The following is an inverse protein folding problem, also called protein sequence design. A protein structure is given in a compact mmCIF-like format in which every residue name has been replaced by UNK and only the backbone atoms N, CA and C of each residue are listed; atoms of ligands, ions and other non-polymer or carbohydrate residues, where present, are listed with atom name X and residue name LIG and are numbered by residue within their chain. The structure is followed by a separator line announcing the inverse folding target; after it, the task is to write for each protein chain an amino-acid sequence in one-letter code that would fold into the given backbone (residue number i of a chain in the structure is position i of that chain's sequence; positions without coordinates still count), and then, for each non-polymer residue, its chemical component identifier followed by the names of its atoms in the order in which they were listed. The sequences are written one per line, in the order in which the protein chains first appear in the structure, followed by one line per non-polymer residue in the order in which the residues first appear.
data_IF_787637856867
#
_entry.id   IF_787637856867
#
_cell.length_a   1.000
_cell.length_b   1.000
_cell.length_c   1.000
_cell.angle_alpha   90.00
_cell.angle_beta   90.00
_cell.angle_gamma   90.00
#
_symmetry.space_group_name_H-M   'P 1'
#
loop_
_entity.id
_entity.type
_entity.pdbx_description
1 polymer ?
#
# COMPACT_ATOMS: atom_id res chain seq x y z
N UNK A 1 21.36 -19.74 -8.06
CA UNK A 1 20.54 -18.63 -8.36
C UNK A 1 22.23 -17.95 -8.28
N UNK A 2 22.85 -18.22 -9.61
CA UNK A 2 24.37 -17.46 -9.66
C UNK A 2 24.24 -16.10 -10.34
N UNK A 3 23.05 -15.37 -10.47
CA UNK A 3 22.62 -13.91 -10.75
C UNK A 3 22.19 -12.86 -9.80
N UNK A 4 22.11 -13.72 -8.32
CA UNK A 4 21.51 -12.81 -7.33
C UNK A 4 22.85 -12.19 -7.08
N UNK A 5 22.12 -10.62 -6.91
CA UNK A 5 23.63 -9.51 -6.62
C UNK A 5 24.04 -10.18 -5.50
N UNK A 6 25.18 -9.93 -5.17
CA UNK A 6 25.98 -10.47 -3.90
C UNK A 6 25.94 -8.90 -2.69
N UNK A 7 25.53 -7.64 -3.30
CA UNK A 7 25.37 -6.44 -2.54
C UNK A 7 23.58 -6.77 -1.59
N UNK A 8 23.18 -7.14 -2.62
CA UNK A 8 21.30 -7.35 -2.10
C UNK A 8 21.53 -8.51 -0.70
N UNK A 9 21.84 -9.40 -0.66
CA UNK A 9 22.38 -10.18 0.14
C UNK A 9 22.85 -9.97 1.00
N UNK A 10 24.22 -8.97 1.30
CA UNK A 10 24.95 -8.24 2.25
C UNK A 10 24.58 -7.35 3.09
N UNK A 11 23.49 -6.49 2.31
CA UNK A 11 23.08 -5.34 2.87
C UNK A 11 21.37 -6.18 3.51
N UNK A 12 20.71 -6.76 2.56
CA UNK A 12 19.78 -8.04 3.17
C UNK A 12 19.84 -8.48 4.83
N UNK A 13 20.82 -9.18 4.84
CA UNK A 13 21.08 -9.74 5.79
C UNK A 13 21.66 -9.69 6.72
N UNK A 14 22.25 -8.03 6.57
CA UNK A 14 23.20 -7.14 7.12
C UNK A 14 24.50 -7.95 7.77
N UNK A 15 24.85 -8.72 7.15
CA UNK A 15 26.55 -9.01 7.38
C UNK A 15 27.49 -8.60 6.89
N UNK A 16 27.80 -8.31 8.05
CA UNK A 16 29.28 -7.48 7.85
C UNK A 16 30.47 -8.27 8.35
N UNK A 17 31.71 -7.73 7.71
CA UNK A 17 32.83 -8.15 7.92
C UNK A 17 33.64 -7.62 9.22
N UNK A 18 34.62 -8.69 9.38
CA UNK A 18 35.15 -8.75 11.03
C UNK A 18 34.28 -8.21 12.15
N UNK A 19 33.03 -9.19 12.04
CA UNK A 19 32.31 -9.23 12.98
C UNK A 19 32.68 -11.16 13.92
N UNK A 20 32.35 -10.60 15.14
CA UNK A 20 32.41 -12.45 15.72
C UNK A 20 31.43 -13.26 15.11
N UNK A 21 31.47 -14.42 14.97
CA UNK A 21 30.84 -15.38 14.00
C UNK A 21 30.18 -15.80 14.88
N UNK A 22 28.96 -15.87 14.40
CA UNK A 22 27.76 -16.72 15.45
C UNK A 22 26.99 -17.36 14.22
N UNK A 23 26.71 -18.62 14.76
CA UNK A 23 26.08 -19.77 13.60
C UNK A 23 24.80 -19.35 13.79
N UNK A 24 23.96 -19.02 15.23
CA UNK A 24 22.75 -18.93 15.40
C UNK A 24 22.22 -17.29 14.89
N UNK A 25 22.85 -16.94 14.67
CA UNK A 25 22.82 -15.05 14.18
C UNK A 25 22.51 -15.58 12.30
N UNK A 26 23.04 -16.22 11.94
CA UNK A 26 23.74 -16.26 10.18
C UNK A 26 22.84 -16.72 10.38
N UNK A 27 22.01 -17.99 10.76
CA UNK A 27 21.30 -19.17 10.21
C UNK A 27 19.86 -18.59 10.66
N UNK A 28 19.69 -17.51 11.52
CA UNK A 28 17.86 -16.48 11.78
C UNK A 28 18.23 -15.47 10.47
N UNK A 29 19.20 -15.01 10.38
CA UNK A 29 19.46 -13.83 9.29
C UNK A 29 19.12 -14.78 8.12
N UNK A 30 19.59 -15.69 7.63
CA UNK A 30 19.17 -16.51 6.38
C UNK A 30 18.08 -16.77 6.37
N UNK A 31 16.94 -17.10 7.46
CA UNK A 31 15.71 -17.53 7.25
C UNK A 31 15.08 -15.90 6.61
N UNK A 32 15.44 -14.88 6.89
CA UNK A 32 14.61 -13.84 6.34
C UNK A 32 14.78 -13.81 4.82
N UNK A 33 15.92 -14.57 4.14
CA UNK A 33 15.79 -14.62 2.68
C UNK A 33 14.51 -15.45 1.86
N UNK A 34 13.73 -16.61 2.53
CA UNK A 34 12.88 -16.94 2.92
C UNK A 34 11.52 -15.79 2.55
N UNK A 35 11.61 -14.29 2.98
CA UNK A 35 10.56 -13.87 2.79
C UNK A 35 10.60 -12.71 1.29
N UNK A 36 11.52 -13.31 0.72
CA UNK A 36 11.70 -12.90 -0.40
C UNK A 36 10.52 -13.67 -1.31
N UNK A 37 9.79 -12.89 -2.51
CA UNK A 37 8.97 -13.59 -3.12
C UNK A 37 10.00 -14.18 -4.51
N UNK A 38 10.91 -13.30 -4.53
CA UNK A 38 11.82 -14.02 -6.05
C UNK A 38 12.70 -15.13 -5.46
N UNK A 39 13.11 -15.43 -4.16
CA UNK A 39 14.17 -16.35 -3.94
C UNK A 39 13.60 -17.07 -2.77
N UNK A 40 14.24 -18.31 -3.14
CA UNK A 40 13.74 -19.05 -2.23
C UNK A 40 14.78 -20.35 -1.76
N UNK A 41 15.41 -20.61 -0.07
CA UNK A 41 16.54 -20.86 0.64
C UNK A 41 16.41 -22.42 0.39
N UNK A 42 17.16 -23.49 -0.46
CA UNK A 42 16.46 -24.67 -0.86
C UNK A 42 17.39 -25.69 0.33
N UNK A 43 18.74 -25.08 0.90
CA UNK A 43 18.94 -25.73 2.05
C UNK A 43 19.66 -25.13 3.39
N UNK A 44 19.81 -25.62 4.51
CA UNK A 44 20.16 -24.13 5.75
C UNK A 44 21.88 -23.85 5.08
N UNK A 45 22.54 -22.67 5.18
CA UNK A 45 23.55 -21.98 4.84
C UNK A 45 24.67 -22.79 5.55
N UNK A 46 25.91 -23.17 4.98
CA UNK A 46 27.16 -23.34 5.09
C UNK A 46 28.19 -22.56 5.43
N UNK A 47 28.87 -23.13 6.57
CA UNK A 47 30.00 -22.55 6.84
C UNK A 47 31.02 -23.31 6.86
N UNK A 48 32.49 -22.37 6.27
CA UNK A 48 33.90 -22.92 5.95
C UNK A 48 34.53 -22.01 6.51
N UNK A 49 34.78 -22.55 7.45
CA UNK A 49 36.81 -22.06 8.41
C UNK A 49 37.85 -22.20 7.81
N UNK A 50 38.49 -21.32 7.30
CA UNK A 50 39.79 -20.89 6.73
C UNK A 50 41.02 -20.50 8.15
N UNK A 51 42.23 -20.77 7.64
CA UNK A 51 42.63 -19.58 8.06
C UNK A 51 42.79 -18.25 8.53
N UNK A 52 42.06 -17.58 7.42
CA UNK A 52 41.86 -16.03 7.96
C UNK A 52 40.63 -15.58 7.50
N UNK A 53 40.08 -16.51 7.05
CA UNK A 53 38.39 -15.83 6.85
C UNK A 53 37.23 -16.74 7.54
N UNK A 54 36.07 -16.34 7.16
CA UNK A 54 35.25 -17.57 7.70
C UNK A 54 34.11 -17.27 5.93
N UNK A 55 33.81 -18.38 5.40
CA UNK A 55 32.93 -17.89 4.18
C UNK A 55 31.76 -18.64 4.61
N UNK A 56 30.77 -17.85 4.28
CA UNK A 56 29.22 -18.42 4.30
C UNK A 56 28.46 -18.83 2.97
N UNK A 57 28.30 -20.03 3.05
CA UNK A 57 27.90 -20.59 1.72
C UNK A 57 26.26 -20.48 1.71
N UNK A 58 25.33 -19.85 0.65
CA UNK A 58 24.42 -19.68 0.84
C UNK A 58 23.59 -20.22 -0.55
N UNK A 59 22.23 -21.30 -0.04
CA UNK A 59 21.92 -22.33 -1.65
C UNK A 59 20.59 -21.83 -1.67
N UNK A 60 20.84 -20.63 -2.90
CA UNK A 60 19.28 -19.99 -3.08
C UNK A 60 18.43 -20.21 -4.66
N UNK A 61 17.73 -20.59 -4.61
CA UNK A 61 16.55 -20.92 -6.17
C UNK A 61 15.83 -19.62 -6.24
N UNK A 62 15.70 -19.15 -7.60
CA UNK A 62 14.97 -17.80 -8.40
C UNK A 62 13.50 -18.80 -8.29
N UNK A 63 12.57 -17.83 -7.80
CA UNK A 63 11.36 -18.03 -8.09
C UNK A 63 10.94 -17.56 -9.04
N UNK A 64 9.47 -17.68 -9.86
CA UNK A 64 8.79 -16.58 -10.62
C UNK A 64 8.07 -16.43 -9.80
N UNK A 65 8.28 -14.95 -9.72
CA UNK A 65 7.83 -13.53 -9.15
C UNK A 65 6.93 -12.26 -9.29
N UNK A 66 6.87 -12.62 -10.86
CA UNK A 66 6.19 -12.36 -11.51
C UNK A 66 4.74 -12.49 -11.73
N UNK A 67 3.82 -11.44 -12.09
CA UNK A 67 2.30 -11.74 -11.71
C UNK A 67 1.73 -10.72 -12.81
N UNK A 68 0.47 -11.20 -13.35
CA UNK A 68 -0.20 -9.82 -14.20
C UNK A 68 -1.77 -10.54 -13.84
N UNK A 69 -2.35 -9.74 -13.77
CA UNK A 69 -4.16 -10.25 -13.42
C UNK A 69 -4.96 -8.76 -14.11
N UNK A 70 -5.86 -9.27 -14.60
CA UNK A 70 -6.41 -7.80 -15.44
C UNK A 70 -7.53 -9.01 -16.76
N UNK A 71 -8.48 -7.41 -16.60
CA UNK A 71 -9.40 -7.94 -17.54
C UNK A 71 -9.56 -6.71 -17.87
N UNK A 72 -9.54 -6.28 -19.37
CA UNK A 72 -9.67 -5.30 -19.77
C UNK A 72 -10.80 -4.91 -21.43
N UNK A 73 -12.10 -4.44 -21.36
CA UNK A 73 -12.84 -3.89 -22.02
C UNK A 73 -12.55 -3.08 -22.93
N UNK A 74 -12.75 -3.29 -24.60
CA UNK A 74 -12.39 -2.04 -25.31
C UNK A 74 -14.07 -1.43 -25.63
N UNK A 75 -14.36 0.02 -25.71
CA UNK A 75 -15.03 0.81 -25.95
C UNK A 75 -14.92 1.89 -27.09
N UNK A 76 -15.93 2.57 -27.37
CA UNK A 76 -15.70 3.98 -27.87
C UNK A 76 -16.76 4.43 -27.18
N UNK A 77 -15.99 5.63 -26.43
CA UNK A 77 -17.27 7.01 -25.79
C UNK A 77 -18.27 7.52 -27.06
N UNK A 78 -19.57 7.12 -26.64
CA UNK A 78 -20.53 7.60 -28.43
C UNK A 78 -20.39 8.91 -28.16
N UNK A 79 -20.10 10.08 -27.27
CA UNK A 79 -20.23 11.50 -27.52
C UNK A 79 -18.57 12.00 -28.20
N UNK A 80 -17.67 11.02 -27.70
CA UNK A 80 -16.38 12.03 -28.27
C UNK A 80 -15.61 11.19 -29.06
N UNK A 81 -16.05 9.66 -29.70
CA UNK A 81 -15.38 8.64 -30.55
C UNK A 81 -14.26 8.35 -30.02
N UNK A 82 -13.96 8.76 -28.81
CA UNK A 82 -12.29 8.23 -28.16
C UNK A 82 -12.65 6.65 -27.15
N UNK A 83 -10.95 6.48 -27.61
CA UNK A 83 -11.72 4.69 -27.06
C UNK A 83 -11.34 4.86 -25.60
N UNK A 84 -12.48 3.87 -25.41
CA UNK A 84 -12.40 3.59 -23.79
C UNK A 84 -12.18 2.33 -23.18
N UNK A 85 -11.16 2.57 -22.28
CA UNK A 85 -10.56 1.21 -21.53
C UNK A 85 -11.59 1.16 -19.89
N UNK A 86 -12.14 0.01 -19.98
CA UNK A 86 -13.21 -0.50 -18.89
C UNK A 86 -12.22 -1.63 -18.52
N UNK A 87 -11.93 -1.41 -16.66
CA UNK A 87 -12.01 -3.16 -16.63
C UNK A 87 -10.84 -2.58 -15.27
N UNK A 88 -9.60 -3.78 -15.44
CA UNK A 88 -8.82 -3.48 -14.12
C UNK A 88 -7.24 -4.03 -14.72
N UNK A 89 -5.90 -3.74 -14.17
CA UNK A 89 -5.14 -4.85 -14.39
C UNK A 89 -4.30 -3.98 -13.48
N UNK A 90 -3.33 -5.50 -13.39
CA UNK A 90 -2.60 -5.64 -11.99
C UNK A 90 -1.55 -6.10 -12.42
N UNK A 91 -0.11 -5.22 -12.60
CA UNK A 91 1.36 -6.19 -12.82
C UNK A 91 1.88 -5.84 -12.00
N UNK A 92 2.63 -7.16 -11.38
CA UNK A 92 3.82 -6.98 -10.46
C UNK A 92 5.31 -7.38 -11.18
N UNK A 93 6.25 -6.71 -11.34
CA UNK A 93 7.64 -6.98 -11.71
C UNK A 93 8.57 -7.18 -11.01
N UNK A 94 9.23 -8.11 -10.39
CA UNK A 94 9.91 -8.45 -8.66
C UNK A 94 11.27 -8.99 -9.43
N UNK A 95 12.21 -8.18 -9.63
CA UNK A 95 13.82 -8.95 -9.62
C UNK A 95 13.96 -9.70 -11.20
N UNK A 96 13.80 -9.03 -12.27
CA UNK A 96 13.16 -9.54 -13.52
C UNK A 96 14.99 -8.91 -13.77
N UNK A 97 15.65 -7.69 -13.81
CA UNK A 97 16.95 -7.56 -13.69
C UNK A 97 18.11 -7.71 -12.89
N UNK A 98 17.21 -9.07 -11.84
CA UNK A 98 18.37 -9.60 -10.96
C UNK A 98 18.93 -8.29 -10.00
N UNK A 99 18.41 -7.44 -9.61
CA UNK A 99 18.88 -6.45 -8.39
C UNK A 99 18.38 -6.19 -7.32
N UNK A 100 16.95 -7.28 -7.26
CA UNK A 100 15.97 -6.96 -6.42
C UNK A 100 14.85 -6.09 -6.21
N UNK A 101 15.04 -5.02 -7.80
CA UNK A 101 14.32 -4.16 -8.17
C UNK A 101 12.57 -4.62 -8.36
N UNK A 102 11.72 -3.84 -8.12
CA UNK A 102 10.16 -3.81 -7.91
C UNK A 102 9.45 -3.03 -9.03
N UNK A 103 8.75 -3.39 -10.04
CA UNK A 103 8.00 -2.49 -11.10
C UNK A 103 6.38 -2.95 -10.22
N UNK A 104 5.65 -1.85 -9.88
CA UNK A 104 4.03 -2.26 -9.76
C UNK A 104 3.16 -1.22 -10.83
N UNK A 105 2.13 -1.92 -11.30
CA UNK A 105 1.25 -1.07 -12.26
C UNK A 105 0.25 -1.49 -12.25
N UNK A 106 -0.90 -0.65 -11.30
CA UNK A 106 -2.20 -0.70 -11.26
C UNK A 106 -2.99 0.33 -11.91
N UNK A 107 -3.78 -0.56 -13.11
CA UNK A 107 -5.08 0.46 -13.72
C UNK A 107 -6.03 -0.32 -12.87
N UNK A 108 -7.34 0.81 -13.10
CA UNK A 108 -8.84 0.78 -12.88
C UNK A 108 -9.49 1.83 -13.20
N UNK A 109 -10.36 1.24 -13.93
CA UNK A 109 -11.83 2.28 -14.55
C UNK A 109 -13.11 1.06 -14.19
N UNK A 110 -13.78 2.17 -13.52
CA UNK A 110 -15.68 1.58 -12.78
C UNK A 110 -16.31 2.10 -14.14
N UNK A 111 -17.84 1.75 -13.71
CA UNK A 111 -18.88 2.16 -14.93
C UNK A 111 -19.14 3.88 -14.55
N UNK A 112 -18.68 4.12 -13.59
CA UNK A 112 -18.94 5.73 -13.26
C UNK A 112 -17.72 6.79 -13.34
N UNK A 113 -17.18 6.28 -14.51
CA UNK A 113 -15.69 6.79 -15.62
C UNK A 113 -14.80 7.39 -14.24
N UNK A 114 -14.70 6.70 -12.95
CA UNK A 114 -13.50 6.88 -12.33
C UNK A 114 -12.42 6.17 -12.48
N UNK A 115 -11.06 6.64 -13.06
CA UNK A 115 -10.21 5.92 -13.72
C UNK A 115 -8.73 6.62 -12.48
N UNK A 116 -8.43 5.19 -12.08
CA UNK A 116 -7.12 5.21 -11.13
C UNK A 116 -5.90 4.34 -12.52
N UNK A 117 -5.02 5.00 -12.02
CA UNK A 117 -4.00 4.50 -12.80
C UNK A 117 -2.32 5.04 -11.80
N UNK A 118 -1.87 3.57 -11.29
CA UNK A 118 -0.46 4.27 -10.32
C UNK A 118 0.41 2.94 -10.95
N UNK A 119 1.92 3.70 -10.75
CA UNK A 119 3.01 3.08 -11.20
C UNK A 119 3.91 3.40 -10.23
N UNK A 120 4.62 2.05 -9.51
CA UNK A 120 5.77 2.48 -8.85
C UNK A 120 6.83 1.58 -9.04
N UNK A 121 8.07 2.30 -9.09
CA UNK A 121 9.25 1.90 -9.11
C UNK A 121 10.16 1.57 -8.30
N UNK A 122 10.84 0.65 -7.43
CA UNK A 122 11.43 0.60 -6.56
C UNK A 122 12.78 -0.29 -6.56
N UNK A 123 14.20 0.38 -6.72
CA UNK A 123 15.21 0.10 -6.95
C UNK A 123 16.22 0.26 -5.73
N UNK A 124 16.26 -0.93 -5.31
CA UNK A 124 17.07 -1.49 -3.81
C UNK A 124 18.67 -1.03 -3.74
N UNK A 125 19.41 -0.98 -2.86
CA UNK A 125 20.46 -1.24 -2.55
C UNK A 125 21.47 -0.28 -4.18
N UNK A 126 21.16 0.40 -4.09
CA UNK A 126 22.26 1.37 -5.18
C UNK A 126 23.69 1.41 -4.90
N UNK A 127 24.58 1.66 -5.93
CA UNK A 127 25.84 1.80 -5.89
C UNK A 127 26.28 0.15 -4.59
N UNK A 128 25.98 -0.09 -4.51
CA UNK A 128 25.98 -1.53 -3.36
C UNK A 128 26.20 -0.74 -2.18
N UNK A 129 25.28 0.12 -1.88
CA UNK A 129 24.88 0.82 -0.45
C UNK A 129 23.67 -0.06 -0.03
N UNK A 130 23.23 0.09 1.25
CA UNK A 130 21.95 0.16 1.89
C UNK A 130 20.88 1.25 1.37
N UNK A 131 21.36 2.13 0.64
CA UNK A 131 20.70 3.64 -0.32
C UNK A 131 19.61 2.59 -1.34
N UNK A 132 18.44 3.17 -1.55
CA UNK A 132 17.37 2.13 -2.65
C UNK A 132 16.63 3.59 -3.09
N UNK A 133 16.52 3.78 -4.48
CA UNK A 133 15.07 5.01 -4.73
C UNK A 133 13.93 4.26 -5.07
N UNK A 134 12.60 5.26 -4.77
CA UNK A 134 11.25 4.20 -4.99
C UNK A 134 10.40 6.11 -5.69
N UNK A 135 10.32 5.20 -7.08
CA UNK A 135 9.41 6.70 -8.50
C UNK A 135 8.22 5.98 -7.75
N UNK A 136 7.14 6.80 -8.15
CA UNK A 136 5.72 6.89 -8.29
C UNK A 136 5.30 7.87 -9.24
N UNK A 137 3.94 7.45 -9.80
CA UNK A 137 3.19 8.17 -10.59
C UNK A 137 2.02 7.37 -10.24
N UNK A 138 0.86 8.61 -9.95
CA UNK A 138 -0.55 8.13 -9.32
C UNK A 138 -1.48 9.44 -10.58
N UNK A 139 -2.06 8.91 -11.60
CA UNK A 139 -3.38 9.64 -11.88
C UNK A 139 -4.35 9.34 -11.40
N UNK A 140 -5.59 9.65 -11.29
CA UNK A 140 -7.00 9.96 -10.87
C UNK A 140 -7.76 10.65 -11.58
N UNK A 141 -8.80 10.06 -12.43
CA UNK A 141 -9.77 11.15 -12.72
C UNK A 141 -10.72 11.12 -12.21
N UNK A 142 -11.87 11.56 -12.15
CA UNK A 142 -12.90 11.68 -11.35
C UNK A 142 -14.01 12.29 -12.16
N UNK A 143 -15.08 10.94 -12.96
CA UNK A 143 -15.60 11.68 -13.95
C UNK A 143 -15.20 12.64 -14.92
N UNK A 144 -16.05 13.38 -15.75
CA UNK A 144 -15.94 14.74 -16.20
C UNK A 144 -15.70 16.19 -15.10
N UNK A 145 -15.55 15.58 -13.97
CA UNK A 145 -15.26 17.27 -13.24
C UNK A 145 -13.92 17.19 -13.33
N UNK A 146 -13.17 16.10 -12.52
CA UNK A 146 -11.14 16.54 -12.77
C UNK A 146 -10.43 15.48 -12.96
N UNK A 147 -8.84 15.59 -12.88
CA UNK A 147 -8.12 14.63 -13.07
C UNK A 147 -7.11 15.44 -12.22
N UNK A 148 -6.05 14.52 -11.36
CA UNK A 148 -5.17 15.10 -10.80
C UNK A 148 -4.35 13.98 -11.18
N UNK A 149 -2.97 14.39 -11.27
CA UNK A 149 -1.44 13.52 -11.34
C UNK A 149 -0.66 13.89 -10.40
N UNK A 150 -0.26 12.60 -10.06
CA UNK A 150 0.74 12.73 -8.76
C UNK A 150 2.25 12.26 -9.36
N UNK A 151 3.57 13.00 -8.99
CA UNK A 151 4.91 12.00 -9.11
C UNK A 151 5.96 12.38 -8.52
N UNK A 152 5.81 11.41 -7.76
CA UNK A 152 6.96 11.12 -6.38
C UNK A 152 8.15 10.70 -6.97
N UNK A 153 9.45 11.15 -6.67
CA UNK A 153 10.58 10.17 -6.59
C UNK A 153 11.46 10.67 -4.68
N UNK A 154 11.69 9.84 -4.28
CA UNK A 154 12.32 9.62 -3.24
C UNK A 154 13.61 8.59 -2.65
N UNK A 155 14.68 8.73 -2.32
CA UNK A 155 15.81 8.31 -1.79
C UNK A 155 15.26 7.60 -0.83
N UNK A 156 15.91 6.74 -0.46
CA UNK A 156 15.41 5.78 1.29
C UNK A 156 16.83 5.20 1.34
N UNK A 157 16.94 4.85 3.01
CA UNK A 157 17.68 4.64 3.33
C UNK A 157 17.41 2.74 4.05
N UNK A 158 17.65 1.92 3.71
CA UNK A 158 17.45 0.53 4.37
C UNK A 158 17.86 0.51 6.17
N UNK A 159 17.54 0.04 7.18
CA UNK A 159 18.54 -0.13 7.91
C UNK A 159 18.75 -1.59 8.32
N UNK A 160 17.28 -1.89 8.44
CA UNK A 160 17.41 -3.49 7.99
C UNK A 160 16.34 -4.03 6.95
N UNK A 161 16.01 -5.23 6.74
CA UNK A 161 14.70 -5.59 6.19
C UNK A 161 13.15 -4.89 6.83
N UNK A 162 12.87 -4.92 7.58
CA UNK A 162 12.10 -4.39 8.17
C UNK A 162 11.77 -2.86 8.43
N UNK A 163 12.94 -1.68 8.09
CA UNK A 163 12.57 -0.57 8.71
C UNK A 163 13.77 0.55 7.14
N UNK A 164 12.92 0.88 6.93
CA UNK A 164 13.05 2.27 5.95
C UNK A 164 12.91 3.60 6.39
N UNK A 165 13.93 4.45 6.28
CA UNK A 165 13.66 5.79 6.25
C UNK A 165 13.75 6.64 5.00
N UNK A 166 12.91 7.21 4.15
CA UNK A 166 12.60 8.02 2.94
C UNK A 166 12.66 9.84 3.06
N UNK A 167 13.75 9.97 1.94
CA UNK A 167 12.56 11.48 1.91
C UNK A 167 13.22 11.81 0.28
N UNK A 168 12.06 12.52 0.00
CA UNK A 168 11.12 12.41 -1.33
C UNK A 168 10.73 14.29 -1.90
N UNK A 169 10.34 14.04 -3.00
CA UNK A 169 9.86 15.36 -3.60
C UNK A 169 8.38 14.92 -4.45
N UNK A 170 7.33 15.02 -3.94
CA UNK A 170 6.05 15.11 -4.81
C UNK A 170 5.58 16.15 -5.36
N UNK A 171 5.63 16.50 -6.77
CA UNK A 171 4.44 17.49 -7.52
C UNK A 171 3.52 16.78 -7.61
N UNK A 172 2.29 17.41 -7.41
CA UNK A 172 0.77 17.26 -7.88
C UNK A 172 -0.17 17.99 -9.01
N UNK A 173 -0.15 18.09 -9.98
CA UNK A 173 -1.19 19.07 -10.43
C UNK A 173 -2.34 18.72 -10.89
N UNK A 174 -3.63 19.14 -10.29
CA UNK A 174 -5.24 18.90 -10.97
C UNK A 174 -5.41 20.01 -11.63
N UNK A 175 -6.21 19.25 -12.63
CA UNK A 175 -7.30 20.26 -13.43
C UNK A 175 -8.87 19.89 -13.60
N UNK A 176 -9.51 21.30 -13.81
CA UNK A 176 -10.80 20.55 -14.05
C UNK A 176 -11.05 20.65 -15.26
N UNK A 177 -11.73 19.72 -15.39
CA UNK A 177 -12.71 19.43 -16.82
C UNK A 177 -13.30 19.68 -17.80
N UNK A 178 -14.27 20.55 -16.78
CA UNK A 178 -15.70 21.04 -16.86
C UNK A 178 -15.68 22.28 -17.09
N UNK A 179 -14.93 23.15 -17.87
CA UNK A 179 -14.65 24.42 -18.38
C UNK A 179 -15.06 25.34 -17.46
N UNK A 180 -15.59 25.28 -16.26
CA UNK A 180 -16.34 26.23 -15.41
C UNK A 180 -15.77 25.99 -13.98
N UNK A 181 -14.39 26.54 -13.58
CA UNK A 181 -13.86 26.26 -12.18
C UNK A 181 -14.33 27.06 -11.31
N UNK A 182 -15.43 26.31 -11.02
CA UNK A 182 -15.83 26.54 -9.43
C UNK A 182 -15.32 27.17 -8.09
N UNK A 183 -15.82 27.70 -7.06
CA UNK A 183 -14.83 28.32 -5.98
C UNK A 183 -14.11 26.80 -5.43
N UNK A 184 -14.68 25.91 -5.70
CA UNK A 184 -14.93 24.27 -4.67
C UNK A 184 -13.74 23.48 -5.32
N UNK A 185 -14.03 23.78 -6.63
CA UNK A 185 -12.93 22.99 -7.39
C UNK A 185 -11.69 23.72 -8.81
N UNK A 186 -10.96 24.04 -8.28
CA UNK A 186 -9.75 24.73 -9.23
C UNK A 186 -8.79 23.99 -9.92
N UNK A 187 -8.06 24.62 -10.89
CA UNK A 187 -6.45 23.89 -11.04
C UNK A 187 -5.83 24.49 -10.28
N UNK A 188 -4.60 23.03 -9.63
CA UNK A 188 -3.59 23.81 -9.14
C UNK A 188 -2.22 23.06 -9.09
N UNK A 189 -1.38 23.27 -8.81
CA UNK A 189 -0.27 22.71 -8.80
C UNK A 189 0.53 22.63 -7.50
N UNK A 190 0.93 21.61 -6.81
CA UNK A 190 1.39 21.28 -5.29
C UNK A 190 2.74 20.86 -5.71
N UNK A 191 3.59 21.55 -4.95
CA UNK A 191 4.86 20.66 -4.86
C UNK A 191 4.96 20.23 -3.13
N UNK A 192 5.80 19.20 -3.00
CA UNK A 192 6.13 19.10 -2.05
C UNK A 192 7.36 18.17 -0.95
N UNK A 193 8.02 18.25 -0.18
CA UNK A 193 9.48 17.74 0.67
C UNK A 193 8.49 17.03 1.60
N UNK A 194 9.00 15.11 1.59
CA UNK A 194 8.17 14.86 2.16
C UNK A 194 9.22 13.68 2.82
N UNK A 195 9.13 13.56 3.94
CA UNK A 195 9.89 12.68 4.94
C UNK A 195 8.99 11.30 5.54
N UNK A 196 9.30 9.78 5.11
CA UNK A 196 8.52 8.81 5.12
C UNK A 196 9.57 7.78 6.12
N UNK A 197 8.49 7.27 7.11
CA UNK A 197 9.24 6.13 7.75
C UNK A 197 8.55 4.69 7.51
N UNK A 198 8.96 3.86 7.44
CA UNK A 198 7.99 2.06 7.22
C UNK A 198 8.84 1.41 7.81
N UNK A 199 7.97 0.57 8.93
CA UNK A 199 8.01 -0.65 9.67
C UNK A 199 6.98 -1.64 9.15
N UNK A 200 8.22 -3.07 8.83
CA UNK A 200 7.14 -4.18 8.05
C UNK A 200 8.02 -5.18 8.84
N UNK A 201 6.71 -6.37 9.29
CA UNK A 201 7.68 -7.34 9.80
C UNK A 201 6.49 -8.78 9.21
N UNK A 202 7.74 -9.23 8.46
CA UNK A 202 6.99 -10.59 7.73
C UNK A 202 6.77 -11.55 8.31
N UNK A 203 6.53 -12.54 7.79
CA UNK A 203 6.28 -14.05 8.29
C UNK A 203 6.10 -14.94 7.58
N UNK A 204 6.81 -15.82 7.16
CA UNK A 204 6.79 -17.11 6.40
C UNK A 204 6.03 -18.05 7.03
N UNK A 205 5.14 -18.37 8.08
CA UNK A 205 5.12 -19.36 8.73
C UNK A 205 3.24 -19.61 8.81
N UNK A 206 2.98 -18.32 8.39
CA UNK A 206 1.42 -18.31 7.82
C UNK A 206 1.03 -17.71 6.48
N UNK A 207 0.74 -18.27 5.43
CA UNK A 207 0.36 -17.51 4.12
C UNK A 207 -1.19 -16.64 4.05
N UNK A 208 -1.48 -17.13 5.04
CA UNK A 208 -2.77 -16.03 4.87
C UNK A 208 -2.61 -14.63 5.66
N UNK A 209 -1.98 -14.55 6.64
CA UNK A 209 -1.42 -13.36 7.32
C UNK A 209 -0.05 -13.03 7.11
N UNK A 210 0.91 -12.86 5.98
CA UNK A 210 2.28 -12.91 6.12
C UNK A 210 2.63 -11.63 6.41
N UNK A 211 1.79 -10.41 7.09
CA UNK A 211 2.32 -9.21 7.16
C UNK A 211 1.86 -9.20 8.81
N UNK A 212 2.19 -9.54 9.41
CA UNK A 212 2.01 -9.91 11.17
C UNK A 212 2.09 -8.40 11.82
N UNK A 213 2.85 -7.50 11.27
CA UNK A 213 2.91 -5.89 11.96
C UNK A 213 3.58 -5.17 10.62
N UNK A 214 2.51 -3.69 10.76
CA UNK A 214 3.51 -2.62 9.84
C UNK A 214 3.09 -1.37 10.43
N UNK A 215 3.52 -0.43 9.83
CA UNK A 215 3.74 0.62 10.48
C UNK A 215 4.32 1.56 9.53
N UNK A 216 3.50 2.83 8.41
CA UNK A 216 4.03 3.79 7.90
C UNK A 216 3.76 4.98 8.76
N UNK A 217 4.79 6.46 8.54
CA UNK A 217 4.70 7.70 8.99
C UNK A 217 4.91 8.20 7.99
N UNK A 218 3.98 9.22 7.33
CA UNK A 218 4.36 10.45 6.54
C UNK A 218 3.86 11.85 7.26
N UNK A 219 5.51 13.14 6.76
CA UNK A 219 4.99 13.87 6.92
C UNK A 219 5.48 14.69 5.75
N UNK A 220 4.86 15.70 5.15
CA UNK A 220 4.94 16.69 3.81
C UNK A 220 4.80 18.26 3.97
N UNK A 221 5.77 18.83 3.40
CA UNK A 221 5.25 20.59 3.61
C UNK A 221 5.11 20.68 2.30
N UNK A 222 4.15 21.34 1.62
CA UNK A 222 4.07 21.57 0.64
C UNK A 222 3.51 22.88 0.56
N UNK A 223 3.91 23.53 -0.81
CA UNK A 223 2.95 25.11 -1.33
C UNK A 223 1.80 24.40 -2.60
N UNK A 224 0.97 24.52 -2.22
CA UNK A 224 0.00 25.11 -3.07
C UNK A 224 -0.15 25.95 -4.38
N UNK A 225 -0.65 25.92 -5.34
CA UNK A 225 -0.25 27.31 -6.05
C UNK A 225 -1.49 27.16 -7.38
N UNK A 226 -2.61 27.82 -7.20
CA UNK A 226 -3.52 28.36 -8.35
C UNK A 226 -3.22 29.38 -8.96
N UNK A 227 -4.22 29.75 -9.96
CA UNK A 227 -4.16 31.12 -10.57
C UNK A 227 -4.05 32.62 -9.42
N UNK A 228 -4.61 32.09 -8.38
CA UNK A 228 -4.59 33.69 -7.98
C UNK A 228 -4.20 33.57 -6.22
N UNK A 229 -3.49 32.39 -6.09
CA UNK A 229 -3.33 32.10 -4.32
C UNK A 229 -1.92 31.42 -4.55
N UNK A 230 -1.17 31.54 -3.35
CA UNK A 230 -0.05 30.28 -3.14
C UNK A 230 -0.42 29.88 -1.50
N UNK A 231 -0.54 28.72 -1.15
CA UNK A 231 -1.16 28.32 -0.02
C UNK A 231 0.03 27.31 0.53
N UNK A 232 0.53 27.79 1.74
CA UNK A 232 1.48 26.72 2.17
C UNK A 232 0.45 25.48 2.81
N UNK A 233 0.80 24.06 3.23
CA UNK A 233 0.39 22.96 3.63
C UNK A 233 1.13 22.24 4.62
N UNK A 234 0.64 21.73 5.24
CA UNK A 234 1.08 20.50 5.77
C UNK A 234 0.29 19.20 5.52
N UNK A 235 0.67 17.99 5.17
CA UNK A 235 0.03 16.63 4.83
C UNK A 235 0.92 15.83 5.74
N UNK A 236 -0.17 14.85 6.31
CA UNK A 236 0.67 13.61 7.34
C UNK A 236 -0.35 12.37 7.11
N UNK A 237 0.01 11.60 7.17
CA UNK A 237 0.15 10.33 7.23
C UNK A 237 0.60 9.33 8.37
N UNK A 238 -0.62 8.70 8.98
CA UNK A 238 -0.26 7.40 9.70
C UNK A 238 -0.86 5.94 9.03
N UNK A 239 -0.52 4.94 9.03
CA UNK A 239 -0.82 3.71 9.04
C UNK A 239 -0.15 2.66 9.99
N UNK A 240 -1.21 2.16 11.08
CA UNK A 240 -0.48 1.05 11.75
C UNK A 240 -1.19 0.00 11.88
N UNK A 241 -0.50 -1.30 11.19
CA UNK A 241 -1.55 -2.40 11.70
C UNK A 241 -0.76 -3.45 12.35
N UNK A 242 -1.58 -4.17 13.81
CA UNK A 242 -0.82 -5.39 14.23
C UNK A 242 -1.91 -6.68 14.32
N UNK A 243 -1.33 -7.92 13.94
CA UNK A 243 -1.98 -8.87 14.46
C UNK A 243 -1.84 -9.43 15.98
N UNK A 244 -2.67 -9.69 16.74
CA UNK A 244 -2.57 -10.50 17.98
C UNK A 244 -3.48 -12.05 18.28
N UNK A 245 -2.11 -12.56 18.29
CA UNK A 245 -2.65 -14.07 18.16
C UNK A 245 -2.66 -14.48 19.53
N UNK A 246 -4.03 -14.80 19.63
CA UNK A 246 -4.84 -15.59 20.99
C UNK A 246 -4.16 -17.05 21.09
N UNK A 247 -4.58 -17.91 20.40
CA UNK A 247 -3.87 -18.66 20.15
C UNK A 247 -4.06 -19.69 18.08
N UNK A 248 -3.50 -20.71 17.88
CA UNK A 248 -2.84 -21.41 16.84
C UNK A 248 -4.40 -20.78 15.48
N UNK A 249 -5.79 -20.77 16.27
CA UNK A 249 -6.90 -20.59 15.26
C UNK A 249 -7.32 -19.18 15.16
N UNK A 250 -7.30 -18.31 16.38
CA UNK A 250 -7.63 -17.18 16.82
C UNK A 250 -6.66 -15.95 16.80
N UNK A 251 -7.04 -15.08 15.98
CA UNK A 251 -6.40 -13.70 16.51
C UNK A 251 -7.25 -12.58 16.43
N UNK A 252 -6.40 -11.16 16.64
CA UNK A 252 -7.09 -10.51 16.68
C UNK A 252 -6.77 -9.30 15.86
N UNK A 253 -6.84 -8.93 14.55
CA UNK A 253 -6.40 -7.71 13.67
C UNK A 253 -6.52 -6.48 14.31
N UNK A 254 -5.53 -5.27 14.45
CA UNK A 254 -6.38 -4.08 14.66
C UNK A 254 -5.31 -3.31 13.13
N UNK A 255 -6.32 -2.54 12.46
CA UNK A 255 -5.88 -1.20 11.62
C UNK A 255 -6.28 0.09 12.29
N UNK A 256 -5.55 1.22 12.31
CA UNK A 256 -5.19 2.71 12.75
C UNK A 256 -4.86 2.89 11.33
N UNK A 257 -5.34 4.14 11.29
CA UNK A 257 -5.35 5.03 9.82
C UNK A 257 -5.56 6.45 10.10
N UNK A 258 -4.74 7.17 10.12
CA UNK A 258 -4.95 8.98 10.20
C UNK A 258 -4.42 9.56 9.18
N UNK A 259 -4.92 10.22 8.39
CA UNK A 259 -4.59 11.66 7.42
C UNK A 259 -5.24 12.97 7.84
N UNK A 260 -4.10 13.65 6.75
CA UNK A 260 -5.09 15.39 7.16
C UNK A 260 -3.60 16.13 6.11
N UNK A 261 -4.63 16.85 5.61
CA UNK A 261 -4.04 18.80 5.02
C UNK A 261 -4.52 19.53 6.47
N UNK A 262 -3.31 20.06 6.96
CA UNK A 262 -3.53 21.18 7.46
C UNK A 262 -2.84 22.29 6.34
N UNK A 263 -4.52 22.54 6.36
CA UNK A 263 -4.42 24.43 5.03
C UNK A 263 -5.58 25.65 5.90
N UNK A 264 -4.93 26.68 5.11
CA UNK A 264 -5.59 27.84 5.52
C UNK A 264 -6.66 28.16 4.69
N UNK A 265 -6.75 27.14 3.50
CA UNK A 265 -8.33 26.70 2.61
C UNK A 265 -7.91 25.89 1.90
N UNK A 266 -9.15 24.98 1.37
CA UNK A 266 -9.68 23.93 0.60
C UNK A 266 -10.24 23.71 -0.60
N UNK A 267 -9.49 23.18 -1.49
CA UNK A 267 -10.24 22.33 -2.64
C UNK A 267 -10.81 21.33 -3.09
N UNK A 268 -12.09 21.32 -3.16
CA UNK A 268 -12.59 19.88 -3.38
C UNK A 268 -11.57 18.64 -3.99
N UNK A 269 -11.10 19.45 -4.99
CA UNK A 269 -10.46 18.32 -5.92
C UNK A 269 -8.96 17.71 -4.97
N UNK A 270 -8.38 18.52 -3.97
CA UNK A 270 -7.77 18.15 -3.21
C UNK A 270 -7.39 17.03 -2.14
N UNK A 271 -8.99 17.34 -1.71
CA UNK A 271 -9.07 16.11 -0.15
C UNK A 271 -9.20 14.58 -0.39
N UNK A 272 -8.85 14.80 1.00
CA UNK A 272 -9.06 13.66 0.97
C UNK A 272 -9.88 12.07 0.74
N UNK A 273 -10.32 11.23 0.02
CA UNK A 273 -10.80 10.13 -0.48
C UNK A 273 -10.99 9.09 0.78
N UNK A 274 -12.07 8.85 1.19
CA UNK A 274 -12.22 7.18 1.69
C UNK A 274 -13.16 6.83 2.03
N UNK A 275 -13.42 5.66 2.24
CA UNK A 275 -14.42 4.46 2.25
C UNK A 275 -14.04 3.41 1.82
N UNK A 276 -14.57 2.11 1.92
CA UNK A 276 -14.73 0.86 1.40
C UNK A 276 -13.39 -0.03 1.76
N UNK A 277 -12.94 -0.72 1.18
CA UNK A 277 -12.64 -2.10 1.56
C UNK A 277 -11.11 -2.07 2.58
N UNK A 278 -10.43 -0.71 1.74
CA UNK A 278 -9.18 -0.69 2.64
C UNK A 278 -9.39 0.50 3.53
N UNK A 279 -10.19 1.40 3.71
CA UNK A 279 -10.56 1.91 4.74
C UNK A 279 -11.63 1.77 5.81
N UNK A 280 -12.98 2.28 5.71
CA UNK A 280 -14.11 1.87 6.71
C UNK A 280 -15.12 0.98 5.29
N UNK A 281 -15.22 0.20 5.62
CA UNK A 281 -16.10 -0.97 5.51
C UNK A 281 -17.70 -0.66 5.44
N UNK A 282 -18.34 -0.99 4.32
CA UNK A 282 -20.13 -0.92 4.28
C UNK A 282 -20.60 0.53 3.85
N UNK A 283 -19.22 1.53 2.90
CA UNK A 283 -19.07 2.26 2.45
C UNK A 283 -18.86 2.37 1.03
N UNK A 284 -19.13 2.96 0.05
CA UNK A 284 -18.69 2.81 -1.34
C UNK A 284 -16.84 3.50 -1.37
N UNK A 285 -16.43 2.72 -2.10
CA UNK A 285 -14.92 3.02 -2.35
C UNK A 285 -14.81 4.52 -2.78
N UNK A 286 -14.09 5.43 -1.97
CA UNK A 286 -13.74 6.57 -2.50
C UNK A 286 -14.78 7.26 -2.24
N UNK A 287 -16.02 7.39 -1.48
CA UNK A 287 -16.87 8.44 -1.75
C UNK A 287 -17.35 8.95 -0.42
N UNK A 288 -16.22 9.25 0.24
CA UNK A 288 -16.24 10.72 1.23
C UNK A 288 -15.00 11.04 1.34
N UNK A 289 -15.32 12.43 0.83
CA UNK A 289 -14.24 13.53 1.09
C UNK A 289 -13.88 14.08 2.50
N UNK A 290 -12.50 14.36 2.96
CA UNK A 290 -12.16 14.91 4.19
C UNK A 290 -10.74 15.67 4.29
N UNK A 291 -10.68 16.59 4.92
CA UNK A 291 -9.47 17.52 5.26
C UNK A 291 -8.84 16.35 6.49
N UNK A 292 -9.44 15.91 7.14
CA UNK A 292 -8.69 14.85 7.95
C UNK A 292 -9.49 13.60 8.08
N UNK A 293 -9.37 12.48 8.51
CA UNK A 293 -9.28 11.79 9.22
C UNK A 293 -8.69 10.72 10.05
N UNK A 294 -9.53 9.96 10.83
CA UNK A 294 -8.94 8.64 11.71
C UNK A 294 -10.17 7.81 11.72
N UNK A 295 -9.14 6.44 10.79
CA UNK A 295 -10.02 4.95 10.87
C UNK A 295 -9.25 3.93 11.82
N UNK A 296 -10.08 3.65 12.49
CA UNK A 296 -10.28 2.07 13.51
C UNK A 296 -10.97 1.12 12.65
N UNK A 297 -10.25 0.27 12.13
CA UNK A 297 -10.80 -0.99 11.75
C UNK A 297 -10.14 -2.72 12.24
N UNK A 298 -11.47 -3.18 12.94
CA UNK A 298 -11.05 -4.29 13.54
C UNK A 298 -11.83 -5.88 13.09
N UNK A 299 -11.32 -6.93 13.00
CA UNK A 299 -11.31 -8.07 12.47
C UNK A 299 -11.17 -9.39 14.13
N UNK A 300 -11.71 -9.97 14.43
CA UNK A 300 -11.67 -11.37 14.81
C UNK A 300 -11.57 -12.15 13.85
N UNK A 301 -10.55 -12.94 14.18
CA UNK A 301 -10.42 -13.51 12.86
C UNK A 301 -10.26 -15.38 13.60
N UNK A 302 -10.65 -16.15 12.70
CA UNK A 302 -10.82 -17.58 13.24
C UNK A 302 -10.61 -18.33 11.84
N UNK A 303 -9.67 -19.05 11.92
CA UNK A 303 -8.54 -19.96 10.86
C UNK A 303 -9.40 -21.18 10.77
N UNK A 304 -10.05 -21.42 9.91
CA UNK A 304 -10.66 -22.90 9.83
C UNK A 304 -9.67 -23.62 9.24
N UNK A 305 -8.89 -23.18 8.07
CA UNK A 305 -7.90 -24.10 7.62
C UNK A 305 -6.56 -23.22 7.56
N UNK A 306 -5.63 -24.04 6.60
CA UNK A 306 -4.47 -23.45 6.32
C UNK A 306 -4.53 -22.04 5.30
N UNK A 307 -5.80 -22.32 4.55
CA UNK A 307 -5.99 -21.57 3.27
C UNK A 307 -7.40 -21.21 3.74
N UNK A 308 -8.13 -20.93 4.86
CA UNK A 308 -9.39 -20.21 5.07
C UNK A 308 -9.63 -19.80 5.94
N UNK A 309 -10.40 -18.34 5.95
CA UNK A 309 -10.34 -17.87 7.53
C UNK A 309 -11.76 -17.36 7.48
N UNK A 310 -12.34 -17.40 8.83
CA UNK A 310 -13.49 -16.67 8.42
C UNK A 310 -13.44 -15.21 9.33
N UNK A 311 -14.04 -13.67 9.57
CA UNK A 311 -13.40 -12.61 10.69
C UNK A 311 -15.12 -11.89 10.54
N UNK A 312 -14.89 -11.08 11.63
CA UNK A 312 -16.01 -10.04 11.84
C UNK A 312 -15.42 -8.40 11.55
N UNK A 313 -16.23 -7.65 11.07
CA UNK A 313 -15.98 -6.61 11.16
C UNK A 313 -16.59 -5.50 11.91
N UNK A 314 -15.56 -4.58 12.60
CA UNK A 314 -16.08 -3.38 13.18
C UNK A 314 -15.11 -2.26 13.13
N UNK A 315 -15.66 -1.10 12.58
CA UNK A 315 -14.67 0.04 12.14
C UNK A 315 -15.44 1.30 12.94
N UNK A 316 -14.33 1.80 12.80
CA UNK A 316 -15.21 3.15 13.16
C UNK A 316 -13.82 4.64 12.42
N UNK A 317 -14.73 5.68 12.39
CA UNK A 317 -14.00 6.74 11.72
C UNK A 317 -14.46 8.15 12.27
N UNK A 318 -13.45 8.75 12.57
CA UNK A 318 -13.63 10.15 12.77
C UNK A 318 -13.20 11.06 11.84
N UNK A 319 -13.94 12.30 11.27
CA UNK A 319 -13.77 12.29 9.78
C UNK A 319 -14.47 13.89 9.98
N UNK A 320 -13.39 14.85 9.62
CA UNK A 320 -13.54 16.36 9.27
C UNK A 320 -13.50 16.71 8.07
N UNK A 321 -14.37 17.90 7.51
CA UNK A 321 -14.94 18.60 6.45
C UNK A 321 -14.38 19.86 6.13
N UNK A 322 -13.93 20.55 5.18
CA UNK A 322 -13.62 22.25 5.58
C UNK A 322 -15.39 22.94 5.99
N UNK A 323 -15.94 22.27 5.87
CA UNK A 323 -17.85 22.98 6.39
C UNK A 323 -18.04 22.31 8.36
N UNK A 324 -17.50 20.93 7.62
CA UNK A 324 -18.48 20.22 8.70
C UNK A 324 -17.07 19.43 10.19
N UNK A 325 -17.23 19.73 10.93
CA UNK A 325 -16.36 19.11 12.18
C UNK A 325 -17.03 18.01 12.51
N UNK A 326 -16.38 16.91 13.18
CA UNK A 326 -17.20 15.86 14.37
C UNK A 326 -17.91 14.77 13.73
N UNK A 327 -17.44 14.62 12.39
CA UNK A 327 -18.39 13.65 11.70
C UNK A 327 -17.72 11.92 12.37
N UNK A 328 -18.77 11.15 12.50
CA UNK A 328 -18.24 9.64 12.82
C UNK A 328 -18.99 8.51 11.70
N UNK A 329 -18.80 8.17 11.44
CA UNK A 329 -19.45 7.01 11.04
C UNK A 329 -18.70 5.43 11.50
N UNK A 330 -19.56 4.68 11.27
CA UNK A 330 -19.26 3.13 11.86
C UNK A 330 -19.77 1.95 10.59
N UNK A 331 -18.89 1.21 10.84
CA UNK A 331 -18.91 -0.22 9.72
C UNK A 331 -19.17 -1.22 10.19
N UNK A 332 -19.88 -2.32 10.29
CA UNK A 332 -20.22 -3.41 10.95
C UNK A 332 -20.43 -4.31 10.07
N UNK A 333 -19.82 -5.92 10.67
CA UNK A 333 -20.20 -6.66 9.30
C UNK A 333 -19.21 -8.08 9.38
N UNK A 334 -19.55 -8.76 8.42
CA UNK A 334 -18.74 -10.47 8.50
C UNK A 334 -17.74 -10.70 7.17
N UNK A 335 -16.85 -11.64 7.26
CA UNK A 335 -16.47 -11.65 5.90
C UNK A 335 -15.63 -13.11 6.23
N UNK A 336 -15.31 -13.67 4.88
CA UNK A 336 -13.75 -14.29 4.85
C UNK A 336 -12.99 -14.22 3.71
N UNK A 337 -11.81 -14.51 4.09
CA UNK A 337 -10.55 -15.18 3.05
C UNK A 337 -10.20 -15.75 2.98
N UNK A 338 -9.75 -16.54 1.43
CA UNK A 338 -9.93 -17.98 0.87
C UNK A 338 -8.41 -17.67 0.27
N UNK A 339 -7.09 -18.34 0.98
CA UNK A 339 -6.24 -18.45 0.18
C UNK A 339 -6.19 -19.43 -1.63
N UNK A 340 -6.23 -18.98 -2.58
CA UNK A 340 -6.12 -20.02 -3.72
C UNK A 340 -4.75 -19.74 -4.26
N UNK A 341 -4.75 -20.19 -5.45
CA UNK A 341 -3.24 -20.43 -6.36
C UNK A 341 -3.09 -18.83 -7.08
N UNK A 342 -4.29 -18.34 -7.42
CA UNK A 342 -4.62 -16.57 -7.44
C UNK A 342 -3.97 -15.66 -7.10
N UNK A 343 -3.82 -16.19 -5.19
CA UNK A 343 -4.14 -15.09 -4.38
C UNK A 343 -5.00 -14.97 -3.13
N UNK A 344 -5.18 -14.57 -2.31
CA UNK A 344 -5.88 -14.29 -1.33
C UNK A 344 -7.65 -13.28 -1.79
N UNK A 345 -8.17 -14.13 -1.77
CA UNK A 345 -9.33 -13.74 -2.20
C UNK A 345 -10.74 -13.81 -0.77
N UNK A 346 -11.04 -11.94 -0.54
CA UNK A 346 -11.35 -11.54 0.60
C UNK A 346 -13.02 -11.16 0.21
N UNK A 347 -13.88 -11.73 0.55
CA UNK A 347 -15.41 -11.31 0.94
C UNK A 347 -15.59 -10.46 2.18
N UNK A 348 -16.59 -9.32 1.97
CA UNK A 348 -16.86 -8.95 3.20
C UNK A 348 -18.34 -7.94 2.92
N UNK A 349 -19.38 -8.79 3.71
CA UNK A 349 -20.32 -7.85 3.86
C UNK A 349 -20.61 -7.40 5.09
N UNK A 350 -20.65 -5.69 4.41
CA UNK A 350 -20.72 -4.96 5.63
C UNK A 350 -21.61 -3.59 5.56
N UNK A 351 -21.91 -3.13 6.46
CA UNK A 351 -23.39 -2.01 6.61
C UNK A 351 -22.32 -0.91 6.99
N UNK A 352 -22.59 0.21 6.88
CA UNK A 352 -22.14 1.75 7.15
C UNK A 352 -23.33 2.36 7.96
N UNK A 353 -23.12 2.74 8.83
CA UNK A 353 -23.91 3.66 9.71
C UNK A 353 -23.29 5.29 10.00
N UNK A 354 -23.70 6.29 9.59
CA UNK A 354 -23.73 7.62 10.05
C UNK A 354 -24.02 7.69 11.65
N UNK A 355 -23.68 8.70 12.26
CA UNK A 355 -24.05 9.20 13.62
C UNK A 355 -25.64 9.56 13.26
N UNK A 356 -26.52 8.76 14.30
CA UNK A 356 -27.84 9.69 14.24
C UNK A 356 -28.40 9.27 12.95
N UNK A 357 -27.86 8.45 12.61
CA UNK A 357 -28.73 7.39 11.36
C UNK A 357 -29.30 6.07 11.92
N UNK A 358 -30.51 5.15 11.43
CA UNK A 358 -30.94 4.09 12.00
C UNK A 358 -30.51 3.27 10.86
N UNK A 359 -30.02 1.74 11.48
CA UNK A 359 -29.52 0.93 10.92
C UNK A 359 -30.36 0.59 9.96
N UNK A 360 -30.06 0.26 8.65
CA UNK A 360 -30.81 -0.32 7.72
C UNK A 360 -30.24 -0.98 6.65
N UNK A 361 -30.26 -2.70 6.87
CA UNK A 361 -30.43 -4.08 6.34
C UNK A 361 -30.02 -3.67 4.77
N UNK A 362 -31.10 -2.85 4.47
CA UNK A 362 -31.07 -2.40 2.40
C UNK A 362 -29.71 -1.65 2.11
N UNK A 363 -28.78 -1.03 2.98
CA UNK A 363 -27.54 -0.63 3.10
C UNK A 363 -26.65 -0.81 2.98
N UNK A 364 -26.09 -2.48 3.21
CA UNK A 364 -24.97 -3.31 3.52
C UNK A 364 -24.88 -3.64 1.72
N UNK A 365 -23.23 -2.99 1.75
CA UNK A 365 -22.37 -3.37 0.67
C UNK A 365 -21.89 -4.62 0.85
N UNK A 366 -21.51 -4.99 -0.51
CA UNK A 366 -20.41 -6.43 -0.41
C UNK A 366 -19.29 -5.97 -1.20
N UNK A 367 -18.36 -5.78 -0.35
CA UNK A 367 -16.57 -5.88 -0.94
C UNK A 367 -16.14 -6.76 -1.18
N UNK A 368 -15.12 -6.99 -2.34
CA UNK A 368 -14.93 -8.54 -3.22
C UNK A 368 -13.61 -7.73 -3.35
N UNK A 369 -11.89 -8.47 -2.96
CA UNK A 369 -11.01 -8.20 -3.41
C UNK A 369 -10.26 -9.61 -3.54
N UNK A 370 -9.51 -9.29 -4.99
CA UNK A 370 -8.33 -10.37 -4.57
C UNK A 370 -7.24 -10.13 -5.04
N UNK A 371 -6.18 -10.21 -3.53
CA UNK A 371 -4.99 -9.74 -3.23
C UNK A 371 -4.09 -11.00 -3.71
N UNK A 372 -2.97 -10.77 -4.80
CA UNK A 372 -2.17 -11.95 -4.91
C UNK A 372 -1.19 -11.88 -3.93
N UNK A 373 -0.88 -13.48 -3.38
CA UNK A 373 0.36 -12.99 -2.27
C UNK A 373 1.25 -13.81 -3.01
N UNK A 374 2.74 -13.58 -2.59
CA UNK A 374 3.26 -14.37 -3.22
C UNK A 374 4.55 -14.72 -2.37
#
# INVERSE_FOLDING_TARGET
YEKFPRSFIKHFLGIKKNTPFDLKAIQSKTKALDQLSFSKQIRPAEVLFTKDTTRVYLYLEKLKSNRFDGFLGFGSDEATGSLELNGYLNLNLINNLNFGEAFRLNYRSDENDLKTFEAQLTLPYLFKTPIGSELELNIFKKDSTFTTSEQAASVYYQFNPKQKVFLGIRSTQSNALLGETTSEINDYKMNAYELKYTYQNLTSQNSLFPITSQLELQLSKSERKTSNAKTNQTLYFLKASKIFNLNRKNSFYILLQAQGIDSETYLQNELIRFGGINTIRGFEENSINASGLGVLATEYRYQLSPTLYIHSIIDAAYFETPILSDQKIYGFGFGFGLLTDAGLLKFNLANGKVENQNFRFSESKIHLSLRTTF
#
